data_IF_757182599926
#
_entry.id   IF_757182599926
#
_cell.length_a   1.000
_cell.length_b   1.000
_cell.length_c   1.000
_cell.angle_alpha   90.00
_cell.angle_beta   90.00
_cell.angle_gamma   90.00
#
_symmetry.space_group_name_H-M   'P 1'
#
loop_
_entity.id
_entity.type
_entity.pdbx_description
1 polymer ?
#
# COMPACT_ATOMS: atom_id res chain seq x y z
N UNK A 1 6.68 -6.60 -0.91
CA UNK A 1 5.24 -7.21 -1.30
C UNK A 1 6.08 -6.13 -2.87
N UNK A 2 4.87 -7.17 -4.19
CA UNK A 2 5.19 -6.48 -4.99
C UNK A 2 3.94 -5.34 -5.25
N UNK A 3 4.02 -4.69 -6.14
CA UNK A 3 2.99 -3.58 -6.35
C UNK A 3 1.54 -4.64 -7.62
N UNK A 4 0.49 -4.26 -7.21
CA UNK A 4 -0.04 -5.30 -7.98
C UNK A 4 -0.97 -4.61 -8.44
N UNK A 5 -1.63 -5.13 -9.84
CA UNK A 5 -3.03 -3.94 -10.79
C UNK A 5 -3.60 -4.50 -9.60
N UNK A 6 -5.23 -3.36 -9.71
CA UNK A 6 -6.31 -3.76 -9.34
C UNK A 6 -7.38 -3.24 -10.16
N UNK A 7 -8.09 -4.10 -10.22
CA UNK A 7 -9.52 -4.27 -10.87
C UNK A 7 -10.50 -2.52 -11.00
N UNK A 8 -10.56 -2.30 -12.11
CA UNK A 8 -11.27 -0.43 -12.11
C UNK A 8 -9.81 0.20 -11.94
N UNK A 9 -8.61 0.14 -11.89
CA UNK A 9 -7.51 1.37 -11.62
C UNK A 9 -7.72 2.28 -12.63
N UNK A 10 -7.93 3.91 -12.16
CA UNK A 10 -8.38 4.51 -12.60
C UNK A 10 -6.97 6.09 -13.33
N UNK A 11 -5.97 5.39 -12.62
CA UNK A 11 -4.49 5.71 -13.09
C UNK A 11 -3.28 5.03 -12.43
N UNK A 12 -2.56 5.53 -12.88
CA UNK A 12 -0.94 5.02 -13.11
C UNK A 12 0.05 6.05 -11.94
N UNK A 13 0.08 6.28 -10.83
CA UNK A 13 1.75 7.54 -10.73
C UNK A 13 2.75 6.71 -10.18
N UNK A 14 3.75 8.12 -10.29
CA UNK A 14 5.15 8.01 -9.51
C UNK A 14 5.83 7.37 -10.45
N UNK A 15 5.64 7.32 -12.08
CA UNK A 15 6.47 6.42 -12.81
C UNK A 15 7.04 7.17 -13.77
N UNK A 16 7.00 8.97 -13.97
CA UNK A 16 7.57 9.98 -14.90
C UNK A 16 8.51 10.61 -13.55
N UNK A 17 8.26 10.40 -12.31
CA UNK A 17 9.54 10.13 -11.01
C UNK A 17 10.67 10.18 -10.95
N UNK A 18 10.68 8.50 -11.75
CA UNK A 18 11.93 7.50 -11.45
C UNK A 18 11.55 6.26 -10.97
N UNK A 19 10.08 6.47 -10.33
CA UNK A 19 9.60 5.31 -9.00
C UNK A 19 9.17 3.86 -9.84
N UNK A 20 8.58 3.24 -9.26
CA UNK A 20 7.62 1.81 -9.80
C UNK A 20 6.52 2.61 -10.01
N UNK A 21 5.60 2.17 -11.11
CA UNK A 21 4.15 2.83 -11.50
C UNK A 21 3.51 2.56 -10.12
N UNK A 22 2.53 3.38 -9.71
CA UNK A 22 1.99 2.94 -9.01
C UNK A 22 0.52 2.73 -9.11
N UNK A 23 -0.82 1.66 -9.52
CA UNK A 23 -1.86 2.06 -10.15
C UNK A 23 -2.92 2.10 -8.89
N UNK A 24 -3.77 2.93 -8.84
CA UNK A 24 -5.09 3.60 -8.26
C UNK A 24 -6.48 3.68 -8.67
N UNK A 25 -7.24 3.34 -7.72
CA UNK A 25 -8.63 3.86 -8.09
C UNK A 25 -8.87 4.76 -6.96
N UNK A 26 -9.74 5.72 -7.60
CA UNK A 26 -10.46 6.80 -6.42
C UNK A 26 -11.67 6.44 -6.40
N UNK A 27 -12.03 6.29 -4.94
CA UNK A 27 -13.32 5.48 -4.53
C UNK A 27 -14.18 6.61 -3.44
N UNK A 28 -15.47 6.80 -3.71
CA UNK A 28 -15.68 7.17 -2.16
C UNK A 28 -16.55 6.15 -1.10
N UNK A 29 -15.86 6.44 -0.14
CA UNK A 29 -15.99 5.51 1.27
C UNK A 29 -16.91 6.32 1.97
N UNK A 30 -17.55 5.76 2.32
CA UNK A 30 -17.90 5.80 4.17
C UNK A 30 -17.05 5.98 5.05
N UNK A 31 -16.63 7.63 6.05
CA UNK A 31 -15.50 7.31 7.05
C UNK A 31 -16.16 7.42 8.07
N UNK A 32 -15.51 6.85 9.10
CA UNK A 32 -16.37 7.32 10.38
C UNK A 32 -16.09 8.51 10.55
N UNK A 33 -15.13 9.00 10.91
CA UNK A 33 -14.56 10.55 11.30
C UNK A 33 -14.64 11.44 9.79
N UNK A 34 -14.79 11.70 8.68
CA UNK A 34 -15.10 12.22 7.25
C UNK A 34 -16.29 12.55 7.24
N UNK A 35 -17.23 11.33 7.12
CA UNK A 35 -18.43 11.28 6.72
C UNK A 35 -18.44 10.51 5.31
N UNK A 36 -19.82 10.09 4.90
CA UNK A 36 -20.33 9.69 4.03
C UNK A 36 -19.91 10.25 2.71
N UNK A 37 -19.05 9.51 1.51
CA UNK A 37 -18.68 10.57 0.35
C UNK A 37 -17.25 11.00 0.03
N UNK A 38 -16.38 10.35 1.03
CA UNK A 38 -14.96 11.06 2.07
C UNK A 38 -14.38 10.40 0.46
N UNK A 39 -13.47 11.49 0.06
CA UNK A 39 -12.76 11.03 -1.52
C UNK A 39 -11.66 9.71 -0.54
N UNK A 40 -11.00 8.56 -1.59
CA UNK A 40 -10.36 7.96 -0.86
C UNK A 40 -9.31 7.62 -2.37
N UNK A 41 -8.42 6.40 -2.08
CA UNK A 41 -7.64 6.59 -3.07
C UNK A 41 -7.42 4.91 -2.70
N UNK A 42 -7.25 3.78 -3.58
CA UNK A 42 -7.09 2.48 -3.25
C UNK A 42 -6.00 2.04 -4.22
N UNK A 43 -4.94 0.92 -3.72
CA UNK A 43 -4.29 0.20 -4.15
C UNK A 43 -3.76 -1.01 -3.54
N UNK A 44 -3.18 -1.52 -4.45
CA UNK A 44 -2.75 -3.41 -3.93
C UNK A 44 -1.21 -3.36 -3.38
N UNK A 45 -0.76 -4.16 -2.60
CA UNK A 45 0.43 -4.95 -2.35
C UNK A 45 0.16 -6.38 -2.77
N UNK A 46 0.94 -7.22 -3.27
CA UNK A 46 1.25 -8.98 -2.90
C UNK A 46 2.04 -9.38 -2.44
N UNK A 47 1.78 -9.92 -1.26
CA UNK A 47 3.12 -10.24 -1.12
C UNK A 47 3.67 -11.71 -1.54
N UNK A 48 5.01 -11.39 -1.65
CA UNK A 48 5.63 -13.12 -2.43
C UNK A 48 5.52 -14.18 -1.31
N UNK A 49 5.65 -15.64 -1.70
CA UNK A 49 5.15 -16.84 -1.36
C UNK A 49 6.15 -16.82 0.37
N UNK A 50 6.76 -16.48 0.32
CA UNK A 50 8.02 -16.10 1.55
C UNK A 50 7.29 -15.40 2.35
N UNK A 51 7.55 -13.95 1.87
CA UNK A 51 6.45 -12.25 2.39
C UNK A 51 5.05 -13.03 3.22
N UNK A 52 4.64 -13.93 2.73
CA UNK A 52 3.26 -14.52 3.12
C UNK A 52 3.21 -15.66 4.01
N UNK A 53 4.19 -16.33 4.07
CA UNK A 53 4.92 -17.36 5.24
C UNK A 53 5.15 -16.65 6.75
N UNK A 54 5.74 -15.44 6.11
CA UNK A 54 5.98 -14.69 7.53
C UNK A 54 4.84 -14.17 8.05
N UNK A 55 3.84 -13.43 6.85
CA UNK A 55 2.33 -13.00 7.55
C UNK A 55 1.91 -13.96 8.29
N UNK A 56 1.54 -14.76 7.58
CA UNK A 56 0.75 -16.23 8.19
C UNK A 56 1.91 -16.79 9.80
N UNK A 57 3.29 -16.20 9.67
CA UNK A 57 3.90 -16.49 11.26
C UNK A 57 3.60 -15.48 12.27
N UNK A 58 2.86 -14.13 11.99
CA UNK A 58 2.63 -12.85 12.87
C UNK A 58 3.43 -12.04 12.71
N UNK A 59 4.53 -12.28 11.37
CA UNK A 59 4.96 -10.39 10.96
C UNK A 59 4.41 -9.63 10.66
N UNK A 60 4.38 -8.30 10.87
CA UNK A 60 3.53 -7.08 10.58
C UNK A 60 4.08 -6.63 9.26
N UNK A 61 2.98 -5.79 8.82
CA UNK A 61 3.00 -5.05 7.40
C UNK A 61 3.60 -3.73 8.24
N UNK A 62 5.06 -3.10 7.31
CA UNK A 62 5.20 -1.80 7.45
C UNK A 62 5.27 -0.92 6.16
N UNK A 63 5.21 0.11 6.60
CA UNK A 63 5.06 1.71 5.90
C UNK A 63 5.62 2.08 6.13
N UNK A 64 7.00 1.98 5.47
CA UNK A 64 8.11 3.12 5.71
C UNK A 64 8.00 4.36 4.78
N UNK A 65 8.36 5.72 5.23
CA UNK A 65 8.29 6.95 4.75
C UNK A 65 9.61 7.55 5.16
N UNK A 66 9.96 7.86 3.61
CA UNK A 66 11.32 8.66 3.46
C UNK A 66 11.26 10.06 4.04
N UNK A 67 12.53 10.20 4.64
CA UNK A 67 12.74 11.80 5.04
C UNK A 67 12.17 12.51 6.16
N UNK A 68 12.09 13.98 6.39
CA UNK A 68 11.37 14.68 7.36
C UNK A 68 9.98 14.97 7.12
N UNK A 69 9.37 15.07 6.33
CA UNK A 69 7.86 15.92 5.60
C UNK A 69 7.52 15.00 4.90
N UNK A 70 5.97 14.31 4.81
CA UNK A 70 5.41 13.38 4.48
C UNK A 70 5.43 12.94 2.49
N UNK A 71 6.02 12.40 2.28
CA UNK A 71 6.36 12.31 0.82
C UNK A 71 5.80 10.53 0.48
N UNK A 72 6.55 10.25 -0.99
CA UNK A 72 5.51 8.88 -0.62
C UNK A 72 5.79 7.76 -0.20
N UNK A 73 4.75 6.96 -0.13
CA UNK A 73 4.29 5.59 0.61
C UNK A 73 5.08 4.11 0.11
N UNK A 74 5.66 3.66 0.88
CA UNK A 74 6.22 2.07 0.48
C UNK A 74 5.38 0.86 1.48
N UNK A 75 4.73 -0.26 1.44
CA UNK A 75 4.26 -1.38 2.28
C UNK A 75 5.04 -2.54 1.84
N UNK A 76 5.72 -3.03 3.00
CA UNK A 76 6.83 -3.79 3.08
C UNK A 76 6.23 -4.95 4.42
N UNK A 77 6.58 -6.18 4.03
CA UNK A 77 6.67 -7.05 5.05
C UNK A 77 7.78 -6.53 5.88
N UNK A 78 7.62 -6.57 7.10
CA UNK A 78 8.54 -6.42 8.70
C UNK A 78 9.07 -8.23 8.77
N UNK A 79 9.71 -8.24 9.58
CA UNK A 79 10.74 -9.23 10.04
C UNK A 79 9.83 -10.29 10.92
N UNK A 80 9.78 -11.38 11.17
CA UNK A 80 8.93 -12.79 12.29
C UNK A 80 9.45 -12.28 13.09
N UNK A 81 8.45 -11.46 14.21
CA UNK A 81 8.80 -11.55 15.47
C UNK A 81 9.84 -12.72 16.49
N UNK A 82 10.90 -12.23 17.31
CA UNK A 82 11.51 -12.81 17.90
C UNK A 82 10.82 -12.87 19.37
N UNK A 83 10.21 -13.99 20.35
CA UNK A 83 10.17 -13.69 21.67
C UNK A 83 11.51 -13.23 22.33
#
# INVERSE_FOLDING_TARGET
>A
MQIGMIEGATRIIGKCQGYLGLPLRDELIACTVNGEGTPSMVTAWQPTPDELERLNAGASVHLRVLGVAHPPVMVEVGPTPTD
#
